data_IF_830908127901
#
_entry.id   IF_830908127901
#
_cell.length_a   1.000
_cell.length_b   1.000
_cell.length_c   1.000
_cell.angle_alpha   90.00
_cell.angle_beta   90.00
_cell.angle_gamma   90.00
#
_symmetry.space_group_name_H-M   'P 1'
#
loop_
_entity.id
_entity.type
_entity.pdbx_description
1 polymer ?
#
# COMPACT_ATOMS: atom_id res chain seq x y z
N UNK A 1 18.96 -10.26 -13.72
CA UNK A 1 18.55 -9.79 -11.75
C UNK A 1 17.19 -9.87 -11.54
N UNK A 2 17.01 -10.79 -10.31
CA UNK A 2 15.50 -10.95 -9.54
C UNK A 2 15.20 -9.44 -9.19
N UNK A 3 14.02 -9.46 -9.11
CA UNK A 3 13.29 -8.39 -9.07
C UNK A 3 13.18 -8.53 -7.20
N UNK A 4 13.61 -7.62 -7.33
CA UNK A 4 13.16 -7.27 -5.79
C UNK A 4 11.61 -7.68 -5.42
N UNK A 5 10.46 -7.61 -6.15
CA UNK A 5 9.89 -7.98 -6.07
C UNK A 5 9.14 -9.63 -6.66
N UNK A 6 9.87 -10.12 -6.90
CA UNK A 6 10.05 -11.76 -6.93
C UNK A 6 9.07 -12.78 -6.65
N UNK A 7 9.29 -12.20 -5.13
CA UNK A 7 8.74 -13.05 -4.35
C UNK A 7 7.10 -13.02 -4.00
N UNK A 8 6.84 -11.44 -4.24
CA UNK A 8 5.48 -11.02 -4.00
C UNK A 8 4.82 -11.78 -4.92
N UNK A 9 3.07 -12.30 -4.29
CA UNK A 9 1.83 -13.07 -5.04
C UNK A 9 1.58 -11.61 -6.08
N UNK A 10 1.14 -12.67 -6.65
CA UNK A 10 0.01 -11.59 -7.78
C UNK A 10 -0.39 -10.55 -7.20
N UNK A 11 -1.82 -10.79 -5.89
CA UNK A 11 -2.49 -9.97 -5.84
C UNK A 11 -1.57 -8.89 -4.92
N UNK A 12 -0.64 -9.42 -4.76
CA UNK A 12 0.34 -8.28 -3.65
C UNK A 12 1.18 -7.32 -4.73
N UNK A 13 1.80 -7.34 -6.11
CA UNK A 13 1.82 -7.01 -6.87
C UNK A 13 0.74 -5.91 -7.39
N UNK A 14 0.39 -6.82 -7.81
CA UNK A 14 -1.52 -5.74 -8.33
C UNK A 14 -1.38 -4.68 -7.17
N UNK A 15 -1.47 -4.88 -5.20
CA UNK A 15 -1.62 -3.72 -4.90
C UNK A 15 -0.59 -2.62 -5.12
N UNK A 16 0.39 -3.30 -5.32
CA UNK A 16 1.59 -2.04 -5.61
C UNK A 16 1.44 -1.01 -7.35
N UNK A 17 0.29 -1.58 -7.89
CA UNK A 17 0.16 -1.36 -9.38
C UNK A 17 -1.30 -0.33 -8.91
N UNK A 18 -2.41 -0.96 -8.56
CA UNK A 18 -2.99 -0.14 -7.43
C UNK A 18 -2.97 1.38 -6.63
N UNK A 19 -1.47 1.31 -5.89
CA UNK A 19 -1.19 2.35 -5.08
C UNK A 19 -0.58 3.67 -5.89
N UNK A 20 -0.19 3.02 -7.07
CA UNK A 20 0.38 3.77 -8.13
C UNK A 20 -0.74 4.31 -9.12
N UNK A 21 -2.38 4.22 -9.28
CA UNK A 21 -3.17 4.62 -9.62
C UNK A 21 -3.71 5.60 -8.45
N UNK A 22 -3.57 5.30 -7.44
CA UNK A 22 -4.56 5.78 -6.38
C UNK A 22 -3.13 7.28 -6.69
N UNK A 23 -1.65 6.92 -5.99
CA UNK A 23 -1.28 8.42 -6.02
C UNK A 23 -1.58 9.13 -7.40
N UNK A 24 -1.73 8.65 -9.05
CA UNK A 24 -1.79 9.43 -9.91
C UNK A 24 -3.04 10.13 -9.89
N UNK A 25 -4.24 9.60 -9.22
CA UNK A 25 -5.41 10.10 -9.32
C UNK A 25 -5.67 10.98 -8.20
N UNK A 26 -4.66 11.61 -7.24
CA UNK A 26 -4.41 12.69 -6.33
C UNK A 26 -3.59 13.85 -6.88
N UNK A 27 -2.98 13.33 -7.99
CA UNK A 27 -1.99 13.64 -8.86
C UNK A 27 -0.96 14.15 -8.02
N UNK A 28 -0.54 12.88 -6.57
CA UNK A 28 0.95 12.92 -6.29
C UNK A 28 1.77 12.43 -7.02
N UNK A 29 3.66 12.81 -7.32
CA UNK A 29 4.66 12.29 -7.83
C UNK A 29 5.03 11.41 -6.71
N UNK A 30 4.82 10.48 -5.32
CA UNK A 30 5.37 9.98 -5.10
C UNK A 30 3.60 8.93 -4.74
N UNK A 31 4.70 7.65 -4.13
CA UNK A 31 3.54 6.80 -3.48
C UNK A 31 4.24 5.86 -2.25
N UNK A 32 3.14 6.90 -1.63
CA UNK A 32 3.09 6.68 0.15
C UNK A 32 2.38 5.55 0.72
N UNK A 33 2.52 5.35 1.78
CA UNK A 33 1.90 4.28 2.79
C UNK A 33 0.41 4.73 2.28
N UNK A 34 -0.16 6.04 2.42
CA UNK A 34 -1.89 5.84 2.43
C UNK A 34 -2.29 5.28 0.64
N UNK A 35 -1.05 5.95 -0.12
CA UNK A 35 -1.44 4.87 -1.93
C UNK A 35 -1.72 3.38 -1.54
N UNK A 36 -0.61 2.90 -1.23
CA UNK A 36 -0.78 1.57 -0.74
C UNK A 36 -1.97 1.07 -0.20
N UNK A 37 -2.06 1.47 1.09
CA UNK A 37 -3.54 1.24 1.80
C UNK A 37 -4.52 1.25 0.84
N UNK A 38 -4.72 2.17 0.12
CA UNK A 38 -5.57 2.31 -1.12
C UNK A 38 -5.74 1.21 -1.76
N UNK A 39 -4.61 0.42 -2.39
CA UNK A 39 -4.14 -0.53 -3.14
C UNK A 39 -4.73 -1.70 -2.32
N UNK A 40 -4.64 -1.79 -1.23
CA UNK A 40 -5.05 -2.96 -0.38
C UNK A 40 -6.27 -3.32 -0.08
N UNK A 41 -7.23 -2.03 0.20
CA UNK A 41 -8.69 -1.90 -0.55
C UNK A 41 -9.23 -2.72 -1.66
N UNK A 42 -8.34 -2.04 -2.36
CA UNK A 42 -9.02 -1.97 -3.91
C UNK A 42 -8.47 -3.62 -4.13
N UNK A 43 -7.92 -4.12 -3.66
CA UNK A 43 -7.30 -5.63 -4.30
C UNK A 43 -8.54 -6.41 -3.15
N UNK A 44 -9.42 -6.45 -3.82
CA UNK A 44 -10.98 -6.93 -3.16
C UNK A 44 -10.96 -8.71 -2.42
N UNK A 45 -9.89 -9.48 -3.80
CA UNK A 45 -9.61 -10.68 -3.64
C UNK A 45 -8.54 -11.25 -2.27
N UNK A 46 -7.44 -10.01 -1.87
CA UNK A 46 -6.71 -10.02 -1.21
C UNK A 46 -7.14 -10.34 0.89
N UNK A 47 -6.22 -11.10 1.02
CA UNK A 47 -6.19 -11.24 2.44
C UNK A 47 -6.43 -10.08 3.30
N UNK A 48 -5.72 -8.90 2.73
CA UNK A 48 -5.83 -7.55 4.00
C UNK A 48 -6.98 -6.70 3.27
N UNK A 49 -7.67 -7.15 2.33
CA UNK A 49 -9.19 -6.35 1.79
C UNK A 49 -9.83 -6.98 2.37
N UNK A 50 -10.24 -7.76 2.97
CA UNK A 50 -10.96 -8.94 4.39
C UNK A 50 -10.49 -8.39 5.41
N UNK A 51 -10.09 -8.33 5.68
CA UNK A 51 -9.47 -7.82 7.15
C UNK A 51 -10.01 -6.49 7.44
N UNK A 52 -9.62 -5.51 6.49
CA UNK A 52 -9.73 -4.10 6.55
C UNK A 52 -10.97 -3.99 6.09
N UNK A 53 -11.87 -4.58 5.54
CA UNK A 53 -13.37 -4.69 5.10
C UNK A 53 -14.02 -4.55 6.78
N UNK A 54 -13.95 -5.92 7.22
CA UNK A 54 -14.10 -6.46 8.78
C UNK A 54 -13.40 -5.36 9.66
N UNK A 55 -13.21 -4.43 9.51
CA UNK A 55 -12.91 -3.28 10.62
C UNK A 55 -13.32 -1.93 10.00
N UNK A 56 -14.38 -1.90 9.36
CA UNK A 56 -15.09 -1.01 8.50
C UNK A 56 -14.09 0.00 7.55
N UNK A 57 -12.81 0.24 7.34
CA UNK A 57 -12.39 0.41 6.58
C UNK A 57 -12.64 0.31 5.04
N UNK A 58 -12.98 1.40 4.59
CA UNK A 58 -14.21 1.23 3.39
C UNK A 58 -12.93 2.57 2.35
N UNK A 59 -12.88 1.82 0.99
CA UNK A 59 -12.35 2.87 -0.20
C UNK A 59 -12.61 4.36 0.27
N UNK A 60 -14.27 5.07 0.52
CA UNK A 60 -14.31 6.36 0.20
C UNK A 60 -13.85 7.07 1.36
N UNK A 61 -14.16 5.95 2.00
CA UNK A 61 -13.90 6.78 3.48
C UNK A 61 -11.92 7.63 3.36
N UNK A 62 -11.30 6.02 3.03
CA UNK A 62 -9.64 5.88 3.21
C UNK A 62 -9.50 7.57 2.26
N UNK A 63 -10.05 7.49 0.84
CA UNK A 63 -9.40 8.41 -0.27
C UNK A 63 -10.06 9.97 0.44
N UNK A 64 -11.29 10.08 1.22
CA UNK A 64 -11.76 11.24 1.81
C UNK A 64 -10.71 11.99 2.73
N UNK A 65 -10.24 10.71 3.45
CA UNK A 65 -9.24 10.87 4.67
C UNK A 65 -7.87 11.33 4.05
N UNK A 66 -7.45 10.92 3.13
CA UNK A 66 -6.04 11.47 2.16
C UNK A 66 -6.39 12.80 1.56
N UNK A 67 -7.34 13.26 0.96
CA UNK A 67 -7.64 14.26 0.35
C UNK A 67 -7.52 15.39 1.55
N UNK A 68 -8.16 15.09 2.85
CA UNK A 68 -8.26 15.70 3.81
C UNK A 68 -6.76 15.92 4.49
N UNK A 69 -5.99 14.83 4.56
CA UNK A 69 -4.92 15.12 5.27
C UNK A 69 -3.76 15.60 4.66
N UNK A 70 -3.50 15.26 3.21
CA UNK A 70 -2.39 15.45 2.57
C UNK A 70 -2.97 16.27 1.00
N UNK A 71 -4.19 16.64 0.53
CA UNK A 71 -4.73 17.38 -0.49
C UNK A 71 -4.63 16.57 -1.73
N UNK A 72 -4.53 17.20 -2.99
CA UNK A 72 -4.32 16.91 -4.15
C UNK A 72 -3.27 17.70 -4.54
N UNK A 73 -2.39 17.11 -5.11
CA UNK A 73 -1.44 18.00 -5.93
C UNK A 73 -1.87 18.75 -7.39
N UNK A 74 -1.60 20.00 -7.68
CA UNK A 74 -2.10 20.98 -8.68
C UNK A 74 -1.78 20.52 -10.60
N UNK A 75 -0.95 19.39 -10.61
CA UNK A 75 -1.03 18.76 -11.77
C UNK A 75 -0.49 17.49 -12.00
N UNK A 76 -1.09 16.79 -13.18
CA UNK A 76 -1.12 15.24 -13.06
C UNK A 76 0.40 14.66 -13.26
N UNK A 77 0.41 13.85 -13.02
CA UNK A 77 2.07 13.39 -12.77
C UNK A 77 2.28 11.63 -13.83
N UNK A 78 3.41 12.11 -14.89
CA UNK A 78 2.99 11.72 -15.80
C UNK A 78 3.81 10.53 -15.38
N UNK A 79 3.97 8.61 -16.02
CA UNK A 79 5.06 8.22 -16.14
C UNK A 79 4.91 7.44 -14.87
N UNK A 80 6.25 6.49 -14.12
CA UNK A 80 6.34 5.93 -13.09
C UNK A 80 6.72 6.69 -12.14
N UNK A 81 6.30 6.75 -11.04
CA UNK A 81 6.84 7.77 -9.68
C UNK A 81 7.09 6.65 -8.48
N UNK A 82 8.22 6.88 -7.95
CA UNK A 82 8.52 6.25 -6.92
C UNK A 82 8.20 6.27 -5.61
N UNK A 83 8.48 4.96 -5.00
CA UNK A 83 8.38 5.05 -3.55
C UNK A 83 8.64 5.72 -1.94
N UNK A 84 8.11 6.23 -1.24
CA UNK A 84 8.43 7.02 -0.25
C UNK A 84 9.56 5.94 0.62
N UNK A 85 10.11 6.34 1.17
CA UNK A 85 11.03 6.06 2.45
C UNK A 85 10.05 5.07 2.93
N UNK A 86 8.87 5.60 3.84
CA UNK A 86 8.15 4.86 4.47
C UNK A 86 7.61 3.76 3.85
N UNK A 87 7.22 4.03 2.64
CA UNK A 87 6.23 2.79 1.56
C UNK A 87 7.44 2.04 1.35
N UNK A 88 8.75 1.93 1.18
CA UNK A 88 9.65 1.24 1.18
C UNK A 88 10.31 0.45 2.49
N UNK A 89 10.24 1.44 3.45
CA UNK A 89 10.12 0.59 4.82
C UNK A 89 8.71 -0.94 5.52
N UNK A 90 7.57 -0.49 4.26
CA UNK A 90 6.47 -0.85 4.91
C UNK A 90 6.84 -2.83 3.93
N UNK A 91 7.55 -2.37 2.78
CA UNK A 91 8.13 -3.39 2.00
C UNK A 91 9.25 -4.20 2.26
N UNK A 92 10.26 -3.58 3.33
CA UNK A 92 11.10 -4.10 4.31
C UNK A 92 10.41 -5.44 5.55
N UNK A 93 9.57 -4.56 6.25
CA UNK A 93 8.47 -5.46 7.32
C UNK A 93 8.09 -6.50 6.63
N UNK A 94 7.07 -6.04 5.41
CA UNK A 94 6.62 -7.05 4.93
C UNK A 94 7.26 -8.67 4.63
N UNK A 95 8.38 -8.14 4.33
CA UNK A 95 9.16 -9.01 3.62
C UNK A 95 10.71 -9.75 4.67
N UNK A 96 9.85 -9.48 5.68
CA UNK A 96 10.58 -9.68 6.77
C UNK A 96 10.02 -10.24 7.87
N UNK A 97 8.40 -10.34 7.43
CA UNK A 97 7.75 -10.48 8.45
C UNK A 97 6.96 -12.12 7.25
N UNK A 98 6.92 -12.18 6.21
CA UNK A 98 7.05 -13.20 5.61
C UNK A 98 8.08 -14.08 5.53
N UNK A 99 8.88 -14.13 5.96
CA UNK A 99 10.58 -14.29 6.33
C UNK A 99 10.11 -15.15 8.12
N UNK A 100 9.79 -14.75 8.89
CA UNK A 100 9.65 -15.15 9.98
C UNK A 100 8.57 -15.62 10.01
N UNK A 101 7.27 -16.02 9.11
CA UNK A 101 6.53 -16.69 9.70
C UNK A 101 6.76 -18.20 8.22
N UNK A 102 8.33 -18.35 7.71
CA UNK A 102 8.66 -19.02 7.29
C UNK A 102 7.49 -19.57 5.78
N UNK A 103 7.25 -18.21 5.57
CA UNK A 103 6.20 -18.35 4.11
C UNK A 103 7.53 -17.72 2.64
N UNK A 104 7.04 -18.55 2.03
CA UNK A 104 8.13 -18.35 0.36
C UNK A 104 7.42 -17.48 -0.54
N UNK A 105 6.58 -16.65 -0.05
CA UNK A 105 5.58 -15.86 -0.37
C UNK A 105 5.12 -14.59 0.14
N UNK A 106 5.29 -13.50 -0.75
CA UNK A 106 4.79 -12.34 -0.09
C UNK A 106 3.23 -11.68 -0.43
N UNK A 107 2.60 -11.81 0.52
CA UNK A 107 1.10 -11.43 0.16
C UNK A 107 0.55 -9.90 0.54
N UNK A 108 -0.72 -10.10 0.34
CA UNK A 108 -1.31 -8.59 1.02
C UNK A 108 -1.17 -8.33 2.42
N UNK A 109 -1.69 -9.48 2.88
CA UNK A 109 -1.52 -9.85 4.51
C UNK A 109 0.19 -9.47 5.19
N UNK A 110 1.15 -9.58 4.41
CA UNK A 110 2.16 -9.04 4.87
C UNK A 110 2.15 -7.92 4.98
N UNK A 111 1.97 -6.97 3.58
CA UNK A 111 2.28 -5.90 3.09
C UNK A 111 1.25 -4.84 4.40
N UNK A 112 -0.11 -5.58 4.77
CA UNK A 112 -0.64 -4.90 5.81
C UNK A 112 -0.11 -5.18 7.32
N UNK A 113 0.55 -6.06 7.51
CA UNK A 113 1.40 -6.51 8.54
C UNK A 113 2.53 -4.78 8.72
N UNK A 114 3.36 -5.03 7.60
CA UNK A 114 4.69 -3.94 7.84
C UNK A 114 3.93 -2.95 7.53
N UNK A 115 3.16 -2.31 6.74
CA UNK A 115 2.21 -1.01 7.06
C UNK A 115 2.06 -0.82 8.80
N UNK A 116 1.39 -1.27 9.61
CA UNK A 116 1.18 -1.84 10.94
C UNK A 116 2.70 -1.41 11.76
N UNK A 117 3.64 -2.04 11.22
CA UNK A 117 4.52 -2.58 12.22
C UNK A 117 5.25 -1.04 11.43
N UNK A 118 5.60 -0.81 10.55
CA UNK A 118 5.71 1.11 10.25
C UNK A 118 5.50 2.19 11.04
N UNK A 119 3.99 2.03 11.36
CA UNK A 119 3.42 2.98 12.39
C UNK A 119 3.32 4.29 12.70
N UNK A 120 4.36 5.12 11.37
CA UNK A 120 4.53 6.22 11.43
C UNK A 120 3.76 6.89 9.94
N UNK A 121 3.44 6.28 9.10
CA UNK A 121 3.17 6.94 7.78
C UNK A 121 1.68 7.62 8.16
N UNK A 122 1.09 7.82 6.77
CA UNK A 122 -0.38 8.52 6.90
C UNK A 122 -1.01 7.02 6.91
N UNK A 123 -1.04 6.06 6.46
CA UNK A 123 -1.95 4.91 6.32
C UNK A 123 -2.02 4.67 8.03
N UNK A 124 -0.89 4.77 8.78
CA UNK A 124 -0.95 4.04 10.17
C UNK A 124 -2.58 5.36 10.68
N UNK A 125 -2.09 6.43 10.46
CA UNK A 125 -2.73 7.12 11.06
C UNK A 125 -4.31 7.31 10.70
N UNK A 126 -4.48 6.90 9.60
CA UNK A 126 -5.78 6.53 9.70
C UNK A 126 -6.54 5.14 9.78
N UNK A 127 -5.52 4.36 10.32
CA UNK A 127 -6.16 2.79 10.62
C UNK A 127 -6.01 3.32 12.17
#
# INVERSE_FOLDING_TARGET
MPSRFEKFSERARRVLSLAQEEAQRFNHNYIGTEHMLLGLVRETEGVAAQVLSNLNVELVKVRSAVEFIIGRGKRPTPGDIGLTPRAKKVIELAVDEARRLNQSYIGTEHLLIGMMREGEGVAAGVL
#
